data_IF_544017203809
#
_entry.id   IF_544017203809
#
_cell.length_a   1.000
_cell.length_b   1.000
_cell.length_c   1.000
_cell.angle_alpha   90.00
_cell.angle_beta   90.00
_cell.angle_gamma   90.00
#
_symmetry.space_group_name_H-M   'P 1'
#
loop_
_entity.id
_entity.type
_entity.pdbx_description
1 polymer ?
#
# COMPACT_ATOMS: atom_id res chain seq x y z
N UNK A 1 6.84 15.56 -24.42
CA UNK A 1 8.26 14.78 -23.19
C UNK A 1 8.00 15.59 -21.54
N UNK A 2 8.16 16.46 -21.65
CA UNK A 2 7.92 17.40 -20.32
C UNK A 2 6.58 17.42 -19.48
N UNK A 3 5.93 17.16 -20.42
CA UNK A 3 4.15 17.10 -19.66
C UNK A 3 4.18 15.89 -18.95
N UNK A 4 3.99 14.18 -19.36
CA UNK A 4 4.15 13.30 -19.65
C UNK A 4 4.90 12.67 -17.78
N UNK A 5 6.71 13.75 -17.87
CA UNK A 5 7.63 13.09 -16.84
C UNK A 5 6.75 14.05 -15.82
N UNK A 6 6.17 15.31 -15.97
CA UNK A 6 5.75 16.03 -14.35
C UNK A 6 4.33 15.55 -14.04
N UNK A 7 3.67 14.77 -15.16
CA UNK A 7 2.32 13.89 -14.13
C UNK A 7 2.81 12.93 -13.71
N UNK A 8 3.88 12.43 -14.54
CA UNK A 8 4.28 11.04 -13.80
C UNK A 8 4.65 11.28 -11.93
N UNK A 9 5.93 11.74 -12.39
CA UNK A 9 6.23 12.81 -10.66
C UNK A 9 4.81 12.80 -9.74
N UNK A 10 4.29 13.99 -10.15
CA UNK A 10 2.71 14.30 -9.41
C UNK A 10 2.31 13.00 -8.89
N UNK A 11 2.34 11.99 -9.42
CA UNK A 11 1.54 10.51 -9.35
C UNK A 11 2.20 10.32 -8.17
N UNK A 12 3.87 10.24 -8.29
CA UNK A 12 4.77 9.54 -7.08
C UNK A 12 4.39 10.38 -5.58
N UNK A 13 4.77 11.89 -6.43
CA UNK A 13 4.30 13.05 -5.08
C UNK A 13 2.83 13.03 -4.29
N UNK A 14 1.64 12.46 -5.21
CA UNK A 14 0.37 11.87 -4.56
C UNK A 14 0.73 10.73 -3.67
N UNK A 15 1.41 9.50 -3.95
CA UNK A 15 1.20 8.69 -3.25
C UNK A 15 2.29 8.51 -2.35
N UNK A 16 3.16 9.58 -2.13
CA UNK A 16 4.37 9.55 -1.24
C UNK A 16 3.57 10.60 -0.23
N UNK A 17 2.96 11.84 -0.16
CA UNK A 17 2.15 12.31 -0.01
C UNK A 17 0.63 12.27 0.97
N UNK A 18 0.04 10.84 0.35
CA UNK A 18 -0.84 10.09 1.08
C UNK A 18 -0.18 8.89 2.21
N UNK A 19 1.24 8.55 2.04
CA UNK A 19 1.48 7.86 2.73
C UNK A 19 1.97 8.76 3.95
N UNK A 20 2.67 9.78 3.89
CA UNK A 20 3.07 10.35 4.63
C UNK A 20 1.64 11.16 5.75
N UNK A 21 0.90 11.25 5.36
CA UNK A 21 -0.46 11.97 5.79
C UNK A 21 -1.20 10.51 6.92
N UNK A 22 -0.97 9.50 6.19
CA UNK A 22 -2.13 8.49 6.73
C UNK A 22 -1.21 7.60 8.14
N UNK A 23 -0.03 7.30 7.64
CA UNK A 23 1.05 6.73 8.61
C UNK A 23 1.43 7.79 9.61
N UNK A 24 1.16 9.30 9.32
CA UNK A 24 1.69 9.95 10.96
C UNK A 24 0.43 10.37 11.73
N UNK A 25 -0.81 9.71 11.28
CA UNK A 25 -2.08 9.14 11.55
C UNK A 25 -2.25 8.45 13.11
N UNK A 26 -0.86 7.60 13.12
CA UNK A 26 -0.59 7.31 14.64
C UNK A 26 -0.28 8.51 15.58
N UNK A 27 -0.12 9.24 15.65
CA UNK A 27 -0.64 10.97 16.17
C UNK A 27 -1.76 10.56 17.24
N UNK A 28 -2.87 9.53 17.15
CA UNK A 28 -3.65 9.28 18.40
C UNK A 28 -4.77 9.66 18.28
N UNK A 29 -5.55 10.62 17.51
CA UNK A 29 -6.59 11.17 17.49
C UNK A 29 -7.71 10.14 16.41
N UNK A 30 -8.65 9.76 17.42
CA UNK A 30 -9.72 8.87 16.67
C UNK A 30 -10.29 9.26 15.61
N UNK A 31 -10.25 10.89 14.45
CA UNK A 31 -10.32 10.97 12.92
C UNK A 31 -9.05 10.88 12.41
N UNK A 32 -8.02 10.24 13.13
CA UNK A 32 -6.87 9.87 11.88
C UNK A 32 -7.42 8.92 11.06
N UNK A 33 -6.92 8.57 9.62
CA UNK A 33 -7.51 7.89 8.37
C UNK A 33 -6.71 6.87 8.83
N UNK A 34 -6.52 5.34 8.78
CA UNK A 34 -6.11 4.38 8.14
C UNK A 34 -4.74 4.37 8.02
N UNK A 35 -3.87 3.47 8.29
CA UNK A 35 -2.22 4.12 7.21
C UNK A 35 -2.37 3.58 6.25
N UNK A 36 -1.96 4.15 5.01
CA UNK A 36 -2.54 3.72 3.61
C UNK A 36 -1.08 3.21 3.01
N UNK A 37 0.31 2.97 3.77
CA UNK A 37 0.89 2.75 3.13
C UNK A 37 1.18 1.39 2.65
N UNK A 38 0.05 -0.17 2.78
CA UNK A 38 0.00 -0.90 1.80
C UNK A 38 -0.35 -0.68 0.31
N UNK A 39 -1.26 0.07 0.40
CA UNK A 39 -2.42 0.44 -0.13
C UNK A 39 -1.30 1.45 -1.60
N UNK A 40 -0.79 2.31 -1.24
CA UNK A 40 -0.02 3.09 -1.81
C UNK A 40 1.69 2.06 -2.62
N UNK A 41 2.22 1.23 -1.82
CA UNK A 41 3.22 0.48 -2.38
C UNK A 41 2.66 -0.55 -3.45
N UNK A 42 1.15 -0.92 -3.30
CA UNK A 42 0.69 -1.57 -3.98
C UNK A 42 0.06 -1.17 -5.56
N UNK A 43 -0.21 -0.08 -5.27
CA UNK A 43 0.13 1.06 -6.53
C UNK A 43 0.91 2.15 -7.06
N UNK A 44 1.59 1.97 -6.25
CA UNK A 44 2.93 2.57 -6.83
C UNK A 44 3.93 1.35 -7.80
N UNK A 45 3.50 -0.14 -7.36
CA UNK A 45 4.09 -1.05 -7.85
C UNK A 45 3.42 -1.08 -9.36
N UNK A 46 1.80 -1.04 -9.45
CA UNK A 46 1.26 -1.02 -10.61
C UNK A 46 1.35 0.04 -11.31
N UNK A 47 1.68 1.37 -11.20
CA UNK A 47 1.70 2.38 -11.98
C UNK A 47 3.23 2.56 -12.12
N UNK A 48 4.41 2.26 -11.07
CA UNK A 48 6.06 2.60 -11.10
C UNK A 48 6.96 1.43 -11.24
N UNK A 49 6.12 0.52 -11.73
CA UNK A 49 6.47 -1.24 -11.38
C UNK A 49 7.81 -1.09 -12.34
N UNK A 50 8.20 -0.50 -13.50
CA UNK A 50 9.49 -0.16 -14.43
C UNK A 50 10.57 0.88 -13.57
N UNK A 51 10.48 1.60 -12.65
CA UNK A 51 11.08 2.37 -11.84
C UNK A 51 11.74 2.30 -10.90
N UNK A 52 11.15 0.91 -10.48
CA UNK A 52 11.21 0.15 -8.94
C UNK A 52 12.54 0.85 -8.39
N UNK A 53 13.63 0.90 -9.12
CA UNK A 53 15.24 1.11 -8.75
C UNK A 53 15.14 2.30 -7.59
N UNK A 54 14.39 3.26 -8.42
CA UNK A 54 14.66 4.78 -6.93
C UNK A 54 13.02 4.88 -6.13
N UNK A 55 12.01 4.38 -6.93
CA UNK A 55 10.64 4.22 -6.88
C UNK A 55 10.50 3.48 -5.19
N UNK A 56 10.32 2.43 -5.53
CA UNK A 56 10.19 1.82 -3.99
C UNK A 56 11.41 2.01 -3.03
N UNK A 57 12.67 2.07 -2.89
CA UNK A 57 13.64 2.50 -2.07
C UNK A 57 13.01 4.20 -1.50
N UNK A 58 12.48 5.14 -2.03
CA UNK A 58 12.15 6.02 -1.96
C UNK A 58 11.15 6.27 -1.32
N UNK A 59 10.10 5.41 -1.25
CA UNK A 59 8.71 5.30 -0.23
C UNK A 59 9.32 4.09 0.98
N UNK A 60 10.14 3.60 0.63
CA UNK A 60 10.71 2.87 2.25
C UNK A 60 11.09 3.81 2.72
N UNK A 61 12.51 4.58 2.44
CA UNK A 61 12.84 5.72 2.94
C UNK A 61 11.92 6.50 3.71
N UNK A 62 10.47 7.08 2.65
CA UNK A 62 9.34 7.96 3.91
C UNK A 62 9.01 7.00 4.24
N UNK A 63 8.29 5.69 4.53
CA UNK A 63 8.03 4.94 5.59
C UNK A 63 8.60 5.15 6.95
N UNK A 64 10.00 5.00 6.73
CA UNK A 64 10.86 4.77 7.84
C UNK A 64 11.03 6.71 8.41
N UNK A 65 11.45 7.04 7.57
CA UNK A 65 11.50 8.71 8.24
C UNK A 65 10.46 9.11 8.85
N UNK A 66 8.93 8.81 8.27
CA UNK A 66 7.95 9.66 9.16
C UNK A 66 8.00 8.21 10.26
N UNK A 67 7.86 7.28 11.05
CA UNK A 67 8.12 6.60 11.50
C UNK A 67 9.32 6.89 12.99
N UNK A 68 10.41 7.44 12.58
CA UNK A 68 11.86 8.07 13.11
C UNK A 68 10.98 9.29 13.59
N UNK A 69 10.45 10.20 12.78
CA UNK A 69 9.83 11.46 13.23
C UNK A 69 8.59 11.31 14.40
N UNK A 70 7.60 10.38 14.38
CA UNK A 70 6.37 10.75 14.81
C UNK A 70 7.05 9.64 16.13
N UNK A 71 8.20 9.21 15.96
CA UNK A 71 8.60 8.14 17.75
C UNK A 71 9.83 9.71 18.08
N UNK A 72 10.53 10.06 17.63
CA UNK A 72 11.32 11.20 18.49
C UNK A 72 10.44 12.23 18.74
N UNK A 73 9.94 13.03 17.75
CA UNK A 73 9.24 14.44 17.88
C UNK A 73 7.90 14.72 18.53
N UNK A 74 6.92 13.39 18.06
CA UNK A 74 5.64 13.64 18.33
C UNK A 74 5.35 12.43 19.90
N UNK A 75 6.50 12.06 20.53
CA UNK A 75 6.19 10.21 21.44
C UNK A 75 5.37 9.39 21.12
N UNK A 76 5.37 8.79 20.44
CA UNK A 76 4.50 7.97 19.73
C UNK A 76 5.27 6.58 20.24
N UNK A 77 4.66 5.46 20.60
CA UNK A 77 5.74 4.63 21.46
C UNK A 77 6.55 3.89 19.80
N UNK A 78 7.97 3.60 20.76
CA UNK A 78 8.78 2.60 19.59
C UNK A 78 8.33 1.15 19.81
N UNK A 79 7.36 0.98 20.52
CA UNK A 79 7.42 -0.48 20.70
C UNK A 79 6.82 -1.26 19.22
N UNK A 80 6.58 -0.78 18.16
CA UNK A 80 6.94 -1.86 16.61
C UNK A 80 8.27 -1.64 16.59
N UNK A 81 9.25 -0.91 17.05
CA UNK A 81 10.77 -0.88 15.89
C UNK A 81 11.51 -2.15 17.29
N UNK A 82 11.17 -2.70 16.85
CA UNK A 82 12.39 -4.28 16.71
C UNK A 82 13.08 -5.07 15.70
N UNK A 83 13.88 -5.85 16.40
CA UNK A 83 15.00 -6.76 15.26
C UNK A 83 13.75 -7.22 13.70
N UNK A 84 12.55 -7.40 14.30
CA UNK A 84 11.48 -7.50 13.34
C UNK A 84 11.30 -6.76 11.98
N UNK A 85 11.34 -5.35 12.67
CA UNK A 85 11.06 -4.20 11.66
C UNK A 85 11.79 -4.52 10.19
N UNK A 86 13.32 -4.99 10.63
CA UNK A 86 13.93 -5.03 8.85
C UNK A 86 12.96 -5.88 7.83
N UNK A 87 12.38 -6.70 8.53
CA UNK A 87 10.73 -7.34 7.51
C UNK A 87 10.36 -6.71 6.62
N UNK A 88 10.08 -5.22 7.40
CA UNK A 88 9.28 -4.36 6.51
C UNK A 88 9.70 -4.26 5.00
N UNK A 89 11.17 -4.31 4.63
CA UNK A 89 11.59 -4.32 3.46
C UNK A 89 11.13 -4.96 3.02
N UNK A 90 11.40 -6.99 2.78
CA UNK A 90 10.70 -7.70 1.95
C UNK A 90 8.99 -7.75 2.00
N UNK A 91 8.18 -7.93 3.28
CA UNK A 91 6.82 -7.43 3.06
C UNK A 91 6.85 -6.54 2.20
N UNK A 92 7.23 -5.41 2.43
CA UNK A 92 5.94 -3.93 1.27
C UNK A 92 6.88 -4.58 -0.48
N UNK A 93 8.00 -4.96 -0.21
CA UNK A 93 8.58 -5.19 -1.70
C UNK A 93 7.26 -6.34 -2.03
N UNK A 94 6.88 -7.38 -1.66
CA UNK A 94 5.48 -8.40 -1.90
C UNK A 94 4.56 -7.38 -2.58
N UNK A 95 3.64 -6.29 -1.31
CA UNK A 95 2.89 -5.42 -1.79
C UNK A 95 2.98 -4.46 -3.67
N UNK A 96 4.75 -4.34 -3.59
CA UNK A 96 4.78 -3.63 -4.78
C UNK A 96 5.01 -4.49 -6.00
N UNK A 97 5.46 -6.22 -5.62
CA UNK A 97 5.11 -7.02 -6.82
C UNK A 97 4.13 -7.35 -7.71
N UNK A 98 2.84 -7.29 -6.00
CA UNK A 98 1.71 -7.48 -6.39
C UNK A 98 0.99 -6.64 -7.64
N UNK A 99 1.29 -5.00 -7.33
CA UNK A 99 0.90 -3.99 -8.05
C UNK A 99 1.76 -4.20 -9.50
N UNK A 100 2.88 -4.33 -9.53
CA UNK A 100 3.70 -4.81 -10.79
C UNK A 100 2.94 -6.07 -11.61
N UNK A 101 3.06 -6.79 -10.75
CA UNK A 101 2.37 -7.85 -11.48
C UNK A 101 0.92 -7.90 -12.20
N UNK A 102 -0.04 -7.18 -11.30
CA UNK A 102 -1.54 -6.75 -11.75
C UNK A 102 -1.31 -5.73 -13.08
N UNK A 103 -0.09 -4.74 -13.12
CA UNK A 103 0.20 -3.69 -14.45
C UNK A 103 0.08 -4.87 -15.33
N UNK A 104 1.30 -5.92 -15.51
CA UNK A 104 1.19 -6.73 -16.61
C UNK A 104 0.02 -7.85 -17.04
N UNK A 105 -0.85 -7.67 -15.76
CA UNK A 105 -1.99 -8.99 -16.23
C UNK A 105 -3.45 -7.82 -16.76
N UNK A 106 -3.21 -6.31 -16.41
CA UNK A 106 -4.17 -5.85 -17.27
C UNK A 106 -4.43 -5.30 -18.40
N UNK A 107 -5.96 -5.98 -18.69
CA UNK A 107 -6.20 -6.46 -20.21
C UNK A 107 -6.86 -5.05 -20.66
N UNK A 108 -8.07 -4.49 -19.65
CA UNK A 108 -9.13 -3.47 -19.46
C UNK A 108 -10.55 -4.00 -19.80
N UNK A 109 -10.64 -5.35 -19.11
CA UNK A 109 -11.53 -6.30 -19.25
C UNK A 109 -12.11 -6.17 -17.99
N UNK A 110 -13.34 -6.88 -17.84
CA UNK A 110 -14.40 -7.15 -16.55
C UNK A 110 -14.04 -7.76 -15.19
N UNK A 111 -12.83 -8.73 -16.12
CA UNK A 111 -12.28 -9.69 -15.15
C UNK A 111 -10.88 -8.89 -14.58
N UNK A 112 -10.22 -7.93 -14.89
CA UNK A 112 -9.64 -6.77 -14.26
C UNK A 112 -9.72 -6.79 -12.65
N UNK A 113 -10.80 -6.70 -12.56
CA UNK A 113 -11.65 -6.26 -11.04
C UNK A 113 -11.14 -7.50 -9.85
N UNK A 114 -11.34 -8.93 -10.81
CA UNK A 114 -11.02 -10.04 -10.21
C UNK A 114 -9.56 -10.40 -10.12
N UNK A 115 -8.66 -9.93 -10.91
CA UNK A 115 -7.54 -10.28 -10.89
C UNK A 115 -7.18 -9.03 -10.39
N UNK A 116 -7.42 -7.84 -10.16
CA UNK A 116 -7.07 -6.71 -9.11
C UNK A 116 -7.12 -7.16 -7.40
N UNK A 117 -8.05 -7.84 -7.41
CA UNK A 117 -8.62 -8.25 -5.94
C UNK A 117 -7.70 -9.39 -5.64
N UNK A 118 -7.71 -10.63 -6.36
CA UNK A 118 -6.85 -11.56 -6.10
C UNK A 118 -5.50 -11.20 -6.13
N UNK A 119 -5.04 -10.40 -6.63
CA UNK A 119 -3.59 -9.87 -6.72
C UNK A 119 -3.02 -9.14 -5.66
N UNK A 120 -4.38 -7.75 -5.08
CA UNK A 120 -4.08 -7.43 -3.67
C UNK A 120 -4.32 -8.07 -2.16
N UNK A 121 -5.04 -9.25 -2.52
CA UNK A 121 -5.31 -10.00 -1.41
C UNK A 121 -3.80 -10.92 -1.58
N UNK A 122 -3.76 -11.54 -2.11
CA UNK A 122 -2.74 -12.02 -2.07
C UNK A 122 -1.23 -11.39 -1.77
N UNK A 123 -1.40 -10.42 -2.21
CA UNK A 123 0.09 -9.55 -2.09
C UNK A 123 0.55 -8.92 -0.58
N UNK A 124 -1.36 -8.67 0.16
CA UNK A 124 -1.57 -7.96 1.20
C UNK A 124 -1.53 -9.05 2.35
N UNK A 125 -2.02 -10.17 1.89
CA UNK A 125 -1.95 -11.36 2.77
C UNK A 125 -0.63 -11.50 3.16
N UNK A 126 0.34 -12.33 2.32
CA UNK A 126 1.41 -11.71 2.21
C UNK A 126 2.51 -11.67 3.07
N UNK A 127 2.02 -10.30 2.87
CA UNK A 127 2.59 -8.98 3.35
C UNK A 127 2.55 -8.96 5.38
N UNK A 128 1.18 -9.57 5.54
CA UNK A 128 0.59 -9.54 6.57
C UNK A 128 1.32 -10.86 7.65
N UNK A 129 1.33 -11.55 6.32
CA UNK A 129 2.03 -12.94 7.15
C UNK A 129 3.38 -12.41 7.53
N UNK A 130 4.56 -12.07 6.73
CA UNK A 130 5.77 -11.67 7.01
C UNK A 130 6.21 -10.65 8.10
N UNK A 131 4.76 -9.66 7.79
CA UNK A 131 4.64 -8.58 9.38
C UNK A 131 4.69 -9.04 10.43
N UNK A 132 3.56 -9.55 10.13
CA UNK A 132 3.07 -10.85 11.86
C UNK A 132 3.89 -11.85 12.60
N UNK A 133 4.65 -12.09 11.51
CA UNK A 133 5.47 -13.52 11.83
C UNK A 133 7.00 -12.96 12.20
N UNK A 134 7.60 -12.25 11.73
CA UNK A 134 8.33 -11.04 12.32
C UNK A 134 8.72 -10.35 13.68
N UNK A 135 7.06 -9.90 13.81
CA UNK A 135 7.38 -9.02 14.76
C UNK A 135 6.92 -9.92 15.78
N UNK A 136 6.18 -10.97 15.75
CA UNK A 136 5.53 -12.41 16.99
C UNK A 136 7.06 -12.89 17.49
N UNK A 137 7.50 -13.37 16.45
CA UNK A 137 8.69 -14.18 16.92
C UNK A 137 9.68 -14.07 16.89
N UNK A 138 10.25 -12.61 16.24
CA UNK A 138 11.88 -12.19 16.43
C UNK A 138 11.52 -10.86 17.33
N UNK A 139 10.15 -10.12 17.26
CA UNK A 139 10.20 -8.91 18.09
C UNK A 139 10.84 -8.65 19.55
N UNK A 140 11.28 -9.83 20.16
CA UNK A 140 11.36 -9.76 21.63
C UNK A 140 10.42 -8.98 22.79
N UNK A 141 8.89 -9.08 22.27
CA UNK A 141 7.94 -8.74 23.06
C UNK A 141 7.14 -9.43 23.36
N UNK A 142 7.08 -10.26 23.01
CA UNK A 142 6.00 -11.73 23.79
C UNK A 142 6.89 -12.86 24.22
N UNK A 143 6.95 -12.80 25.48
CA UNK A 143 6.90 -13.70 26.59
C UNK A 143 6.41 -15.35 25.79
N UNK A 144 7.10 -16.07 25.67
CA UNK A 144 7.11 -17.50 25.76
C UNK A 144 6.57 -17.45 24.48
N UNK A 145 6.50 -17.40 23.35
CA UNK A 145 6.19 -17.61 21.77
C UNK A 145 5.42 -18.95 21.57
N UNK A 146 4.16 -18.79 21.44
CA UNK A 146 3.66 -19.93 20.79
C UNK A 146 2.86 -19.97 19.38
N UNK A 147 3.12 -21.21 19.02
CA UNK A 147 2.14 -21.45 17.17
C UNK A 147 0.28 -20.88 17.52
N UNK A 148 0.04 -21.58 18.80
CA UNK A 148 -1.61 -20.94 19.12
C UNK A 148 -1.93 -19.38 19.38
N UNK A 149 -0.70 -18.66 20.46
CA UNK A 149 -0.62 -17.56 20.47
C UNK A 149 -0.69 -16.71 19.17
N UNK A 150 0.32 -17.17 18.56
CA UNK A 150 0.59 -16.43 16.97
C UNK A 150 -0.97 -16.44 16.20
N UNK A 151 -1.34 -18.00 16.00
CA UNK A 151 -2.65 -18.18 15.60
C UNK A 151 -3.76 -16.84 15.71
N UNK A 152 -4.10 -17.09 17.14
CA UNK A 152 -4.99 -16.35 17.55
C UNK A 152 -4.59 -15.09 17.75
N UNK A 153 -3.31 -14.25 17.72
CA UNK A 153 -2.63 -12.81 17.12
C UNK A 153 -3.13 -12.63 15.31
N UNK A 154 -2.69 -13.32 14.82
CA UNK A 154 -2.65 -13.36 13.46
C UNK A 154 -4.07 -13.31 12.60
N UNK A 155 -5.25 -14.22 13.55
CA UNK A 155 -6.72 -14.06 13.12
C UNK A 155 -7.04 -13.07 13.43
N UNK A 156 -7.14 -12.52 14.47
CA UNK A 156 -7.94 -11.09 15.29
C UNK A 156 -7.01 -9.62 14.36
N UNK A 157 -5.85 -9.59 13.94
CA UNK A 157 -5.78 -8.55 13.34
C UNK A 157 -6.04 -8.77 11.77
N UNK A 158 -5.64 -9.56 11.24
CA UNK A 158 -5.93 -10.00 9.59
C UNK A 158 -7.16 -9.17 8.76
N UNK A 159 -8.19 -9.42 9.31
CA UNK A 159 -9.27 -8.19 8.52
C UNK A 159 -9.11 -7.35 8.55
N UNK A 160 -8.62 -6.30 9.90
CA UNK A 160 -8.12 -4.84 9.66
C UNK A 160 -7.38 -4.76 8.63
N UNK A 161 -5.95 -5.16 8.69
CA UNK A 161 -5.02 -5.08 8.17
C UNK A 161 -5.00 -5.43 6.92
N UNK A 162 -6.35 -6.58 6.11
CA UNK A 162 -6.91 -6.36 4.83
C UNK A 162 -7.49 -5.22 4.38
N UNK A 163 -8.71 -5.17 4.98
CA UNK A 163 -9.66 -4.32 4.50
C UNK A 163 -9.20 -2.69 4.32
N UNK A 164 -8.06 -2.45 4.88
CA UNK A 164 -7.68 -1.31 4.70
C UNK A 164 -7.27 -0.33 3.10
N UNK A 165 -5.69 -1.49 2.81
CA UNK A 165 -5.85 -1.11 1.62
C UNK A 165 -6.85 -1.62 0.36
N UNK A 166 -7.74 -2.46 0.55
CA UNK A 166 -8.46 -2.46 -0.06
C UNK A 166 -9.53 -1.18 -0.17
N UNK A 167 -10.13 -0.64 0.73
CA UNK A 167 -10.49 0.57 0.91
C UNK A 167 -9.93 1.85 -0.08
N UNK A 168 -8.33 2.04 0.43
CA UNK A 168 -7.57 2.34 -0.43
C UNK A 168 -7.37 2.59 -2.29
N UNK A 169 -6.90 1.16 -2.11
CA UNK A 169 -6.70 0.59 -3.55
C UNK A 169 -7.90 0.79 -4.25
N UNK A 170 -8.91 0.10 -3.70
CA UNK A 170 -11.06 0.72 -4.32
C UNK A 170 -11.10 2.07 -4.87
N UNK A 171 -10.91 2.60 -3.79
CA UNK A 171 -10.99 4.13 -4.34
C UNK A 171 -10.11 4.57 -5.34
N UNK A 172 -8.35 4.00 -5.48
CA UNK A 172 -8.03 4.69 -6.45
C UNK A 172 -8.50 4.01 -8.05
N UNK A 173 -8.84 2.73 -7.80
CA UNK A 173 -9.40 2.31 -8.76
C UNK A 173 -10.61 2.59 -9.52
N UNK A 174 -11.50 3.08 -8.68
CA UNK A 174 -12.66 3.43 -8.74
C UNK A 174 -12.24 5.18 -9.90
N UNK A 175 -11.66 5.72 -9.18
CA UNK A 175 -10.88 7.26 -9.87
C UNK A 175 -10.38 6.63 -11.41
N UNK A 176 -9.42 5.78 -10.87
CA UNK A 176 -9.09 5.25 -12.64
C UNK A 176 -9.99 4.77 -13.73
N UNK A 177 -10.97 4.27 -12.86
CA UNK A 177 -11.73 3.99 -14.21
C UNK A 177 -12.83 5.22 -14.77
N UNK A 178 -13.44 5.98 -13.88
CA UNK A 178 -13.43 7.66 -14.23
C UNK A 178 -13.02 8.10 -14.84
N UNK A 179 -11.33 8.10 -14.71
CA UNK A 179 -10.67 9.40 -15.67
C UNK A 179 -10.54 8.61 -17.00
N UNK A 180 -10.22 7.35 -16.63
CA UNK A 180 -10.35 5.97 -18.35
C UNK A 180 -10.97 6.31 -18.89
N UNK A 181 -12.41 7.00 -18.85
CA UNK A 181 -13.21 6.78 -19.52
C UNK A 181 -13.16 7.59 -21.04
N UNK A 182 -12.96 6.81 -22.33
CA UNK A 182 -12.93 8.02 -23.60
C UNK A 182 -14.10 8.65 -23.27
N UNK A 183 -13.90 10.51 -23.52
CA UNK A 183 -14.76 11.41 -23.57
C UNK A 183 -15.78 11.00 -24.81
N UNK A 184 -17.36 10.77 -24.55
CA UNK A 184 -17.74 10.60 -25.73
C UNK A 184 -18.04 11.33 -27.08
N UNK A 185 -17.37 10.94 -27.73
CA UNK A 185 -17.36 11.66 -28.82
C UNK A 185 -18.93 12.42 -29.19
N UNK A 186 -19.43 13.47 -29.40
CA UNK A 186 -20.21 13.91 -29.52
C UNK A 186 -20.84 13.40 -30.73
N UNK A 187 -22.02 12.31 -30.87
CA UNK A 187 -22.58 12.06 -31.83
C UNK A 187 -22.93 13.08 -32.97
N UNK A 188 -22.14 13.04 -34.38
CA UNK A 188 -22.41 13.83 -35.11
C UNK A 188 -23.94 13.72 -35.44
N UNK A 189 -24.57 14.48 -34.71
CA UNK A 189 -25.99 15.27 -35.07
C UNK A 189 -25.95 15.50 -36.77
N UNK A 190 -26.50 14.34 -37.30
CA UNK A 190 -26.79 14.19 -38.78
C UNK A 190 -26.79 14.97 -39.47
N UNK A 191 -27.01 15.36 -40.44
CA UNK A 191 -27.34 16.62 -41.34
C UNK A 191 -28.47 15.46 -42.28
N UNK A 192 -29.87 15.54 -42.10
CA UNK A 192 -30.87 15.96 -42.99
C UNK A 192 -30.97 17.06 -44.01
#
# INVERSE_FOLDING_TARGET
MKLKIARHLAGFCALAALMIVTRSGHLGTAWSPPDASWAVLYLAGFYFGREWRWALPALLCTAMAVDFIVIRDFGVSSYCVTVGYVFMVPAYALLWLGGAWMRRAYRHDPADLARWAASLGLAASLCFLVTNASFYWLGGRIPDPSLGGWWQRFTQWYPGFIGVPFAYAGIAAMLHAILARPARSPVAADVR
#
